data_IF_081572917453
#
_entry.id   IF_081572917453
#
_cell.length_a   1.000
_cell.length_b   1.000
_cell.length_c   1.000
_cell.angle_alpha   90.00
_cell.angle_beta   90.00
_cell.angle_gamma   90.00
#
_symmetry.space_group_name_H-M   'P 1'
#
loop_
_entity.id
_entity.type
_entity.pdbx_description
1 polymer ?
#
# COMPACT_ATOMS: atom_id res chain seq x y z
N UNK A 1 -2.82 7.32 -10.24
CA UNK A 1 -2.09 7.59 -9.02
C UNK A 1 -1.47 6.20 -8.64
N UNK A 2 -0.33 5.93 -7.93
CA UNK A 2 0.66 5.31 -7.14
C UNK A 2 0.53 5.70 -5.78
N UNK A 3 0.65 4.83 -4.93
CA UNK A 3 0.44 4.47 -3.55
C UNK A 3 2.44 4.26 -2.99
N UNK A 4 3.03 4.98 -2.98
CA UNK A 4 4.44 4.68 -2.35
C UNK A 4 5.14 4.89 -0.89
N UNK A 5 6.08 4.26 -0.40
CA UNK A 5 7.09 4.61 0.66
C UNK A 5 7.72 5.79 1.14
N UNK A 6 7.70 6.50 -0.04
CA UNK A 6 8.53 7.91 -0.43
C UNK A 6 9.99 7.32 -0.73
N UNK A 7 10.23 6.25 -1.34
CA UNK A 7 11.05 5.96 -2.18
C UNK A 7 11.77 6.54 -3.27
N UNK A 8 13.04 7.68 -3.34
CA UNK A 8 13.48 8.55 -4.16
C UNK A 8 13.25 7.87 -5.44
N UNK A 9 13.37 7.16 -5.76
CA UNK A 9 13.23 5.96 -7.56
C UNK A 9 11.89 6.43 -7.90
N UNK A 10 10.53 6.91 -6.87
CA UNK A 10 9.08 6.79 -7.91
C UNK A 10 9.39 8.15 -8.25
N UNK A 11 9.87 9.32 -7.36
CA UNK A 11 9.59 10.73 -7.95
C UNK A 11 10.37 10.35 -9.21
N UNK A 12 11.88 9.86 -9.31
CA UNK A 12 12.59 9.42 -10.47
C UNK A 12 11.18 9.34 -11.91
N UNK A 13 10.90 7.97 -11.43
CA UNK A 13 9.60 7.61 -12.50
C UNK A 13 9.07 8.31 -12.58
N UNK A 14 8.21 9.40 -11.70
CA UNK A 14 7.05 10.63 -12.45
C UNK A 14 7.45 11.54 -13.07
N UNK A 15 8.54 11.80 -12.80
CA UNK A 15 9.75 13.00 -14.20
C UNK A 15 10.12 12.26 -15.04
N UNK A 16 10.27 11.31 -15.20
CA UNK A 16 10.65 10.61 -16.80
C UNK A 16 9.05 10.49 -17.39
N UNK A 17 8.45 10.12 -16.89
CA UNK A 17 7.20 10.06 -17.25
C UNK A 17 6.09 11.06 -17.93
N UNK A 18 6.29 12.56 -16.81
CA UNK A 18 6.00 13.55 -17.59
C UNK A 18 6.70 14.25 -18.77
N UNK A 19 7.60 13.24 -18.92
CA UNK A 19 8.56 14.13 -19.96
C UNK A 19 8.17 13.27 -21.30
N UNK A 20 7.45 12.26 -21.05
CA UNK A 20 6.96 11.06 -22.16
C UNK A 20 5.07 12.20 -22.75
N UNK A 21 4.50 11.61 -24.02
CA UNK A 21 2.85 11.48 -24.40
C UNK A 21 2.09 10.20 -23.65
N UNK A 22 2.66 10.18 -22.37
CA UNK A 22 1.94 9.17 -21.62
C UNK A 22 0.96 10.31 -20.13
N UNK A 23 0.01 9.87 -19.80
CA UNK A 23 -0.73 10.27 -18.77
C UNK A 23 0.02 10.72 -17.58
N UNK A 24 0.45 11.65 -16.81
CA UNK A 24 1.02 11.56 -15.93
C UNK A 24 0.65 11.08 -14.63
N UNK A 25 1.76 10.72 -13.95
CA UNK A 25 1.24 10.14 -12.76
C UNK A 25 1.76 10.68 -11.10
N UNK A 26 0.79 11.02 -10.51
CA UNK A 26 0.66 11.58 -9.21
C UNK A 26 0.95 10.16 -7.84
N UNK A 27 2.18 10.95 -7.19
CA UNK A 27 2.19 9.62 -6.44
C UNK A 27 1.47 9.91 -4.40
N UNK A 28 0.73 9.00 -4.32
CA UNK A 28 0.29 9.00 -2.88
C UNK A 28 1.57 8.82 -2.03
N UNK A 29 1.59 9.15 -1.16
CA UNK A 29 2.67 9.43 0.33
C UNK A 29 1.69 8.58 1.02
N UNK A 30 2.58 7.77 1.86
CA UNK A 30 2.25 6.76 3.41
C UNK A 30 2.26 7.69 4.33
N UNK A 31 1.53 7.90 5.01
CA UNK A 31 1.45 8.49 6.47
C UNK A 31 2.13 7.86 7.42
N UNK A 32 2.33 7.07 7.70
CA UNK A 32 2.97 6.06 8.09
C UNK A 32 4.48 6.27 8.39
N UNK A 33 5.02 6.32 7.19
CA UNK A 33 6.65 6.59 6.94
C UNK A 33 6.93 7.92 7.52
N UNK A 34 6.22 9.44 7.32
CA UNK A 34 6.07 10.36 8.05
C UNK A 34 6.11 10.52 9.25
N UNK A 35 5.34 9.61 10.02
CA UNK A 35 4.68 9.51 11.40
C UNK A 35 5.97 8.50 11.81
N UNK A 36 6.77 7.47 11.47
CA UNK A 36 7.95 6.71 12.09
C UNK A 36 9.05 8.19 12.05
N UNK A 37 8.85 9.19 11.51
CA UNK A 37 10.29 9.95 11.69
C UNK A 37 10.05 10.60 12.85
N UNK A 38 8.78 10.90 13.06
CA UNK A 38 8.74 11.34 14.32
C UNK A 38 8.73 10.68 15.89
N UNK A 39 8.18 9.90 15.55
CA UNK A 39 8.47 8.36 16.63
C UNK A 39 10.07 8.57 16.77
N UNK A 40 10.62 8.61 15.99
CA UNK A 40 12.24 8.41 15.86
C UNK A 40 12.67 9.42 16.49
N UNK A 41 12.45 10.56 16.35
CA UNK A 41 12.73 12.02 16.68
C UNK A 41 12.83 11.77 18.39
N UNK A 42 11.12 11.87 18.88
CA UNK A 42 11.01 11.16 20.10
C UNK A 42 11.38 10.28 20.76
N UNK A 43 12.28 9.18 20.45
CA UNK A 43 13.09 7.86 20.88
C UNK A 43 14.69 8.43 21.51
N UNK A 44 14.76 9.96 20.62
CA UNK A 44 16.23 9.85 20.22
C UNK A 44 16.29 11.40 21.30
N UNK A 45 15.39 11.72 21.49
CA UNK A 45 15.40 13.55 22.29
C UNK A 45 14.25 13.61 23.04
N UNK A 46 13.51 13.08 23.12
CA UNK A 46 12.42 13.02 24.17
C UNK A 46 11.15 14.40 24.01
N UNK A 47 11.17 15.25 22.69
CA UNK A 47 10.95 16.27 21.99
C UNK A 47 9.28 16.38 22.55
N UNK A 48 8.74 16.96 23.34
CA UNK A 48 7.22 17.24 23.25
C UNK A 48 6.88 17.48 21.94
N UNK A 49 7.39 18.77 20.93
CA UNK A 49 7.16 19.05 19.98
C UNK A 49 6.44 17.95 18.79
N UNK A 50 7.71 16.80 18.93
CA UNK A 50 7.29 15.18 17.78
C UNK A 50 6.08 14.86 18.50
N UNK A 51 6.29 14.98 20.10
CA UNK A 51 5.22 14.12 20.71
C UNK A 51 3.92 14.59 20.43
N UNK A 52 3.70 16.51 20.62
CA UNK A 52 1.97 16.92 19.82
C UNK A 52 1.94 16.22 18.75
N UNK A 53 2.65 16.54 17.63
CA UNK A 53 2.96 16.15 16.17
C UNK A 53 2.04 14.69 16.14
N UNK A 54 2.72 14.21 16.81
CA UNK A 54 1.87 12.27 16.59
C UNK A 54 0.76 11.82 17.29
N UNK A 55 0.50 13.29 18.55
CA UNK A 55 -1.10 12.94 18.98
C UNK A 55 -2.27 13.60 17.82
N UNK A 56 -1.32 14.41 17.04
CA UNK A 56 -2.20 14.96 15.86
C UNK A 56 -2.36 14.14 14.42
N UNK A 57 -1.40 12.56 14.67
CA UNK A 57 -1.54 12.08 13.91
C UNK A 57 -2.36 10.75 14.19
N UNK A 58 -2.01 10.69 15.38
CA UNK A 58 -2.85 9.25 16.29
C UNK A 58 -4.66 10.05 15.77
N UNK A 59 -4.94 11.25 15.96
CA UNK A 59 -6.62 11.38 15.68
C UNK A 59 -7.06 11.62 14.16
N UNK A 60 -5.56 11.00 13.09
CA UNK A 60 -5.80 11.43 11.95
C UNK A 60 -6.69 9.56 11.74
N UNK A 61 -5.71 8.64 12.44
CA UNK A 61 -5.82 7.39 12.01
C UNK A 61 -7.35 6.84 13.34
N UNK A 62 -7.75 7.65 13.82
CA UNK A 62 -9.04 7.44 15.12
C UNK A 62 -9.94 7.65 13.41
N UNK A 63 -10.22 8.85 13.09
CA UNK A 63 -11.21 9.15 12.12
C UNK A 63 -11.15 8.15 10.95
N UNK A 64 -10.09 7.73 10.20
CA UNK A 64 -9.91 6.54 9.67
C UNK A 64 -9.78 5.34 9.32
N UNK A 65 -9.99 4.96 11.10
CA UNK A 65 -10.20 3.53 11.57
C UNK A 65 -12.05 3.23 11.27
N UNK A 66 -12.68 4.57 11.61
CA UNK A 66 -14.65 5.06 11.76
C UNK A 66 -14.74 4.64 10.04
N UNK A 67 -13.82 5.41 9.34
CA UNK A 67 -14.03 5.38 7.71
C UNK A 67 -13.87 4.19 7.06
N UNK A 68 -13.14 3.51 7.84
CA UNK A 68 -12.76 1.82 7.29
C UNK A 68 -13.87 0.82 7.22
N UNK A 69 -14.20 0.37 5.73
CA UNK A 69 -14.66 -0.31 5.20
C UNK A 69 -16.55 0.41 4.62
N UNK A 70 -16.35 1.58 4.68
CA UNK A 70 -17.07 2.58 3.78
C UNK A 70 -16.67 2.50 2.30
N UNK A 71 -17.72 2.90 1.28
CA UNK A 71 -17.21 3.26 -0.17
C UNK A 71 -16.25 4.37 -0.41
N UNK A 72 -15.70 4.83 -1.53
CA UNK A 72 -14.94 5.51 -1.78
C UNK A 72 -15.40 6.70 -1.29
N UNK A 73 -16.29 7.01 -1.85
CA UNK A 73 -17.23 8.73 -1.70
C UNK A 73 -17.05 9.10 -0.13
N UNK A 74 -18.38 8.04 0.93
CA UNK A 74 -18.66 8.17 1.87
C UNK A 74 -17.04 9.03 2.45
N UNK A 75 -16.09 7.86 2.26
CA UNK A 75 -14.68 7.94 3.17
C UNK A 75 -14.29 9.79 2.95
N UNK A 76 -14.46 9.93 1.31
CA UNK A 76 -13.81 11.28 0.97
C UNK A 76 -14.65 12.36 1.42
N UNK A 77 -15.80 12.30 1.76
CA UNK A 77 -16.88 13.13 2.21
C UNK A 77 -16.97 13.43 3.44
N UNK A 78 -16.53 12.11 4.31
CA UNK A 78 -15.69 12.19 5.72
C UNK A 78 -14.17 12.44 6.24
N UNK A 79 -13.46 12.29 5.22
CA UNK A 79 -12.13 12.72 5.43
C UNK A 79 -11.86 14.53 5.07
N UNK A 80 -12.77 15.28 4.15
CA UNK A 80 -12.44 16.35 3.84
C UNK A 80 -12.96 17.07 5.04
N UNK A 81 -14.39 16.84 5.66
CA UNK A 81 -15.12 17.78 6.99
C UNK A 81 -14.22 17.42 8.20
N UNK A 82 -13.60 15.77 8.65
CA UNK A 82 -12.83 15.74 9.33
C UNK A 82 -11.15 16.16 9.57
N UNK A 83 -10.82 15.15 8.63
CA UNK A 83 -9.33 14.51 8.35
C UNK A 83 -8.56 16.25 7.92
N UNK A 84 -9.31 16.75 6.85
CA UNK A 84 -9.18 17.84 6.08
C UNK A 84 -8.41 18.79 7.03
N UNK A 85 -9.27 19.81 8.15
CA UNK A 85 -8.71 20.68 8.94
C UNK A 85 -8.03 20.56 9.57
N UNK A 86 -7.62 19.23 10.22
CA UNK A 86 -6.40 18.79 11.09
C UNK A 86 -5.35 18.49 10.38
N UNK A 87 -4.93 18.51 9.04
CA UNK A 87 -4.23 18.39 8.29
C UNK A 87 -3.40 19.60 7.60
N UNK A 88 -4.62 20.75 7.60
CA UNK A 88 -4.14 22.17 7.23
C UNK A 88 -3.58 22.36 8.25
N UNK A 89 -4.14 22.63 10.12
CA UNK A 89 -3.64 23.29 10.85
C UNK A 89 -1.98 22.35 11.05
N UNK A 90 -1.75 21.21 10.57
CA UNK A 90 -0.68 20.69 10.76
C UNK A 90 0.59 21.07 9.75
N UNK A 91 -0.15 21.63 8.63
CA UNK A 91 1.01 21.82 8.05
C UNK A 91 1.80 23.19 8.10
N UNK A 92 0.16 24.30 8.65
CA UNK A 92 0.62 25.83 9.65
C UNK A 92 1.89 25.34 10.83
N UNK A 93 1.38 24.70 11.31
CA UNK A 93 2.41 24.03 12.60
C UNK A 93 3.93 23.68 12.15
N UNK A 94 3.76 22.82 11.08
CA UNK A 94 5.10 22.13 10.95
C UNK A 94 5.75 23.86 9.64
N UNK A 95 5.04 24.38 9.33
CA UNK A 95 5.68 25.33 8.31
C UNK A 95 6.26 26.42 9.52
N UNK A 96 5.79 27.15 10.21
CA UNK A 96 6.48 27.89 11.20
C UNK A 96 7.32 27.32 12.33
N UNK A 97 7.49 25.61 12.93
CA UNK A 97 8.42 24.78 13.41
C UNK A 97 9.69 25.04 12.26
N UNK A 98 10.07 24.75 10.70
CA UNK A 98 10.78 24.51 10.26
C UNK A 98 11.97 25.88 10.24
N UNK A 99 10.98 27.32 10.87
CA UNK A 99 11.73 28.29 10.76
C UNK A 99 12.10 28.38 11.93
N UNK A 100 11.84 28.05 13.03
CA UNK A 100 12.46 28.33 14.58
C UNK A 100 13.20 26.79 14.94
N UNK A 101 13.47 25.45 13.91
CA UNK A 101 14.75 24.47 13.98
C UNK A 101 15.52 24.54 13.16
N UNK A 102 16.66 24.23 13.82
CA UNK A 102 17.62 24.10 12.84
C UNK A 102 17.14 22.56 11.83
N UNK A 103 17.82 22.72 10.79
CA UNK A 103 17.47 22.00 9.04
C UNK A 103 18.31 20.43 9.38
N UNK A 104 19.36 20.29 10.30
CA UNK A 104 20.68 19.57 10.46
C UNK A 104 19.74 18.93 11.89
N UNK A 105 18.75 19.56 12.52
CA UNK A 105 18.12 18.66 13.95
C UNK A 105 17.61 17.38 13.73
N UNK A 106 17.36 16.29 14.28
CA UNK A 106 16.35 15.41 13.80
C UNK A 106 15.25 15.51 13.59
N UNK A 107 14.54 16.20 14.02
CA UNK A 107 13.18 17.20 14.42
C UNK A 107 12.95 17.91 12.80
N UNK A 108 14.11 19.00 12.59
CA UNK A 108 14.04 19.44 11.47
C UNK A 108 13.93 18.93 10.12
N UNK A 109 14.82 17.76 10.02
CA UNK A 109 14.81 16.48 8.95
C UNK A 109 13.51 15.68 8.97
N UNK A 110 12.85 15.57 10.10
CA UNK A 110 11.74 14.88 9.98
C UNK A 110 10.17 15.90 9.24
N UNK A 111 10.52 17.60 10.08
CA UNK A 111 9.56 18.29 9.41
C UNK A 111 9.86 18.34 8.00
N UNK A 112 10.95 18.11 7.69
CA UNK A 112 11.69 19.29 6.26
C UNK A 112 11.08 17.81 5.09
N UNK A 113 10.73 16.77 5.84
CA UNK A 113 10.31 15.65 5.20
C UNK A 113 9.23 15.33 4.58
N UNK A 114 8.31 16.00 6.04
CA UNK A 114 6.69 15.81 5.90
C UNK A 114 6.81 16.91 4.59
N UNK A 115 7.45 18.31 4.95
CA UNK A 115 6.52 19.08 3.90
C UNK A 115 6.97 19.03 2.81
N UNK A 116 7.91 18.46 2.39
CA UNK A 116 8.44 18.22 1.07
C UNK A 116 7.71 17.09 0.36
N UNK A 117 7.12 16.30 1.05
CA UNK A 117 6.10 15.34 0.67
C UNK A 117 4.63 15.89 1.10
N UNK A 118 4.25 16.45 1.25
CA UNK A 118 2.97 17.21 1.79
C UNK A 118 1.87 16.74 0.62
N UNK A 119 1.98 17.28 -0.65
CA UNK A 119 0.97 17.22 -1.77
C UNK A 119 0.91 15.50 -1.93
N UNK A 120 1.30 14.46 -1.61
CA UNK A 120 1.46 12.91 -1.67
C UNK A 120 0.77 12.53 -0.45
N UNK A 121 1.30 13.12 1.21
CA UNK A 121 0.87 13.19 2.06
C UNK A 121 -0.67 13.35 2.58
N UNK A 122 -1.32 14.28 1.51
CA UNK A 122 -2.46 15.02 1.11
C UNK A 122 -3.56 14.24 -0.20
N UNK A 123 -3.00 13.14 -0.36
CA UNK A 123 -3.31 12.85 -2.28
C UNK A 123 -4.61 12.15 -1.32
N UNK A 124 -5.40 11.21 -0.42
CA UNK A 124 -6.11 10.72 0.39
C UNK A 124 -7.42 11.55 0.74
N UNK A 125 -7.05 12.61 0.45
CA UNK A 125 -8.42 13.95 0.89
C UNK A 125 -8.66 14.17 -0.75
N UNK A 126 -8.06 14.16 -1.59
CA UNK A 126 -9.10 14.24 -2.80
C UNK A 126 -9.50 12.84 -3.96
N UNK A 127 -8.87 11.41 -3.08
CA UNK A 127 -9.04 10.53 -3.94
C UNK A 127 -9.44 9.66 -2.39
N UNK A 128 -11.04 9.20 -2.65
CA UNK A 128 -11.26 8.28 -0.82
C UNK A 128 -10.66 6.66 -1.37
N UNK A 129 -10.36 6.64 -2.66
CA UNK A 129 -10.04 4.91 -3.00
C UNK A 129 -8.40 4.65 -2.00
N UNK A 130 -7.80 5.94 -2.30
CA UNK A 130 -6.62 5.94 -1.48
C UNK A 130 -6.75 5.62 -0.30
N UNK A 131 -5.58 5.12 -0.07
CA UNK A 131 -5.34 5.00 1.55
C UNK A 131 -4.66 5.71 2.52
N UNK A 132 -4.63 5.99 3.73
CA UNK A 132 -3.69 7.10 4.19
C UNK A 132 -2.68 6.93 4.46
N UNK A 133 -2.09 5.16 4.27
CA UNK A 133 -0.64 4.40 4.27
C UNK A 133 -0.75 3.34 3.39
N UNK A 134 0.46 2.39 3.16
CA UNK A 134 0.64 1.69 2.86
C UNK A 134 0.78 0.38 3.45
N UNK A 135 0.40 0.55 4.67
CA UNK A 135 1.19 -0.81 5.69
C UNK A 135 0.28 -2.06 5.61
N UNK A 136 -0.87 -1.94 4.60
CA UNK A 136 -1.71 -3.62 4.69
C UNK A 136 -0.70 -4.29 3.09
N UNK A 137 0.17 -3.43 2.13
CA UNK A 137 1.10 -3.62 1.09
C UNK A 137 1.71 -3.65 1.90
N UNK A 138 2.56 -3.30 2.36
CA UNK A 138 3.79 -3.52 3.29
C UNK A 138 3.92 -4.86 3.97
N UNK A 139 3.35 -5.16 4.21
CA UNK A 139 2.51 -6.32 5.33
C UNK A 139 2.57 -7.39 4.33
N UNK A 140 2.26 -7.43 3.11
CA UNK A 140 2.22 -8.94 2.57
C UNK A 140 2.87 -8.70 1.56
N UNK A 141 4.25 -7.99 1.36
CA UNK A 141 5.88 -7.97 1.03
C UNK A 141 6.20 -8.70 2.31
N UNK A 142 6.28 -8.42 3.51
CA UNK A 142 7.07 -9.16 4.43
C UNK A 142 7.53 -10.02 4.35
N UNK A 143 6.60 -11.44 3.72
CA UNK A 143 6.91 -12.98 3.36
C UNK A 143 7.86 -12.99 2.47
N UNK A 144 7.97 -11.77 1.48
CA UNK A 144 9.17 -12.01 0.46
C UNK A 144 10.27 -11.34 0.79
N UNK A 145 10.16 -10.47 1.67
CA UNK A 145 11.29 -9.68 2.64
C UNK A 145 11.92 -10.94 3.54
N UNK A 146 11.13 -11.48 4.00
CA UNK A 146 11.93 -12.47 4.80
C UNK A 146 12.46 -13.99 3.82
N UNK A 147 11.91 -14.35 3.30
CA UNK A 147 12.31 -15.45 2.41
C UNK A 147 14.03 -14.50 1.25
N UNK A 148 13.62 -13.72 1.38
CA UNK A 148 14.76 -12.96 0.59
C UNK A 148 16.37 -13.40 1.89
N UNK A 149 15.68 -12.78 2.87
CA UNK A 149 16.74 -12.88 3.85
C UNK A 149 17.28 -14.34 4.22
N UNK A 150 16.32 -15.27 4.35
CA UNK A 150 16.49 -16.62 4.84
C UNK A 150 16.65 -17.60 3.50
N UNK A 151 16.99 -16.92 2.17
CA UNK A 151 17.66 -17.82 1.12
C UNK A 151 18.66 -17.50 0.55
N UNK A 152 19.51 -18.19 1.09
CA UNK A 152 21.09 -18.03 1.38
C UNK A 152 21.24 -18.48 -0.12
N UNK A 153 20.78 -18.55 -1.50
CA UNK A 153 20.65 -18.93 -2.51
C UNK A 153 19.91 -17.89 -3.64
N UNK A 154 19.31 -16.94 -3.56
CA UNK A 154 18.61 -15.96 -4.74
C UNK A 154 19.98 -15.40 -5.10
N UNK A 155 21.06 -16.07 -5.51
CA UNK A 155 21.97 -15.70 -6.68
C UNK A 155 21.93 -15.53 -7.99
N UNK A 156 20.41 -15.11 -8.77
CA UNK A 156 20.63 -14.60 -9.98
C UNK A 156 19.09 -13.79 -10.18
N UNK A 157 19.69 -12.97 -11.01
CA UNK A 157 18.49 -12.52 -11.86
C UNK A 157 17.57 -13.46 -12.36
N UNK A 158 17.75 -13.88 -12.97
CA UNK A 158 16.50 -15.44 -13.34
C UNK A 158 15.94 -15.90 -11.94
N UNK A 159 16.72 -16.41 -11.50
CA UNK A 159 15.80 -16.74 -9.80
C UNK A 159 14.66 -16.03 -9.19
N UNK A 160 15.65 -14.59 -9.26
CA UNK A 160 14.41 -13.43 -8.83
C UNK A 160 13.44 -13.30 -9.38
N UNK A 161 13.23 -13.07 -11.20
CA UNK A 161 11.96 -13.41 -11.89
C UNK A 161 11.26 -14.41 -11.63
N UNK A 162 11.84 -15.89 -11.14
CA UNK A 162 11.06 -16.54 -10.91
C UNK A 162 10.01 -17.10 -9.95
N UNK A 163 10.84 -16.30 -8.63
CA UNK A 163 10.45 -16.23 -7.71
C UNK A 163 9.00 -15.40 -7.48
N UNK A 164 9.67 -13.77 -8.35
CA UNK A 164 8.75 -12.79 -8.54
C UNK A 164 7.10 -13.53 -8.78
N UNK A 165 7.16 -14.53 -10.20
CA UNK A 165 6.22 -15.03 -10.67
C UNK A 165 5.69 -16.00 -9.73
N UNK A 166 6.07 -16.76 -9.02
CA UNK A 166 5.76 -17.61 -7.69
C UNK A 166 4.86 -16.89 -6.71
N UNK A 167 5.50 -15.82 -6.08
CA UNK A 167 4.68 -15.23 -5.00
C UNK A 167 4.35 -14.01 -5.23
N UNK A 168 3.59 -13.91 -6.75
CA UNK A 168 2.59 -13.05 -6.94
C UNK A 168 1.55 -13.83 -7.35
N UNK A 169 1.32 -15.32 -8.07
CA UNK A 169 0.41 -16.20 -8.40
C UNK A 169 0.09 -16.84 -6.75
N UNK A 170 0.71 -17.06 -6.01
CA UNK A 170 0.35 -16.75 -4.23
C UNK A 170 -0.71 -15.77 -3.43
N UNK A 171 0.07 -15.04 -4.04
CA UNK A 171 -0.73 -13.54 -3.39
C UNK A 171 -1.49 -13.34 -4.17
N UNK A 172 -2.12 -13.47 -5.05
CA UNK A 172 -3.07 -13.17 -6.14
C UNK A 172 -4.36 -14.31 -5.46
N UNK A 173 -4.11 -15.47 -5.11
CA UNK A 173 -5.02 -16.46 -5.06
C UNK A 173 -5.49 -15.98 -3.08
N UNK A 174 -4.60 -15.82 -2.31
CA UNK A 174 -4.84 -15.47 -1.05
C UNK A 174 -5.80 -14.15 -1.11
N UNK A 175 -5.40 -13.04 -1.71
CA UNK A 175 -6.08 -11.93 -1.85
C UNK A 175 -7.70 -11.82 -2.32
N UNK A 176 -7.73 -13.18 -2.72
CA UNK A 176 -9.08 -13.57 -3.82
C UNK A 176 -10.08 -14.57 -2.69
N UNK A 177 -8.92 -15.03 -1.15
CA UNK A 177 -10.13 -15.97 -0.05
C UNK A 177 -9.67 -17.30 -0.73
N UNK A 178 -8.78 -17.70 -2.03
CA UNK A 178 -8.28 -18.67 -2.65
C UNK A 178 -7.06 -19.56 -1.68
N UNK A 179 -7.01 -20.99 -1.29
CA UNK A 179 -6.12 -21.40 -0.74
C UNK A 179 -4.98 -21.71 -1.74
N UNK A 180 -3.47 -21.57 -1.47
CA UNK A 180 -2.95 -21.24 -2.95
C UNK A 180 -2.53 -22.95 -3.47
N UNK A 181 -2.63 -23.49 -2.06
CA UNK A 181 -1.87 -24.55 -3.03
C UNK A 181 -3.50 -25.48 -3.98
N UNK A 182 -4.34 -25.42 -3.37
CA UNK A 182 -5.71 -26.22 -3.60
C UNK A 182 -5.83 -25.79 -5.45
N UNK A 183 -5.60 -24.37 -5.60
CA UNK A 183 -5.52 -23.59 -6.79
C UNK A 183 -5.00 -24.25 -7.55
N UNK A 184 -3.14 -23.81 -7.23
CA UNK A 184 -2.34 -24.25 -8.30
C UNK A 184 -2.29 -25.66 -8.30
N UNK A 185 -3.01 -26.66 -7.85
CA UNK A 185 -2.75 -28.12 -7.94
C UNK A 185 -3.83 -28.54 -9.28
N UNK A 186 -4.89 -27.67 -8.90
CA UNK A 186 -5.62 -27.80 -9.98
C UNK A 186 -5.97 -27.09 -11.16
N UNK A 187 -5.03 -25.91 -11.21
CA UNK A 187 -4.78 -25.21 -12.62
C UNK A 187 -3.78 -25.97 -12.79
N UNK A 188 -2.53 -26.46 -12.53
CA UNK A 188 -1.69 -27.35 -13.88
C UNK A 188 -1.96 -28.66 -14.00
N UNK A 189 -2.86 -29.19 -13.19
CA UNK A 189 -3.44 -30.16 -13.79
C UNK A 189 -4.27 -30.11 -15.00
N UNK A 190 -4.96 -29.02 -14.80
CA UNK A 190 -6.11 -28.43 -16.08
C UNK A 190 -5.40 -28.12 -17.26
N UNK A 191 -4.15 -27.58 -17.01
CA UNK A 191 -3.18 -27.44 -18.29
C UNK A 191 -2.52 -28.23 -18.62
N UNK A 192 -2.07 -29.02 -17.41
CA UNK A 192 -1.08 -30.32 -18.72
C UNK A 192 -2.17 -31.43 -19.01
N UNK A 193 -3.63 -31.64 -18.34
CA UNK A 193 -4.25 -32.37 -18.73
C UNK A 193 -4.83 -32.13 -20.79
N UNK A 194 -4.59 -30.61 -20.98
CA UNK A 194 -5.59 -30.41 -22.21
C UNK A 194 -6.61 -29.70 -21.71
N UNK A 195 -7.47 -30.16 -20.59
CA UNK A 195 -8.55 -29.47 -20.13
C UNK A 195 -9.26 -28.36 -20.46
N UNK A 196 -8.04 -27.08 -20.10
CA UNK A 196 -8.23 -26.08 -20.76
C UNK A 196 -7.64 -25.48 -21.72
N UNK A 197 -7.53 -24.99 -22.74
CA UNK A 197 -6.75 -24.64 -23.97
C UNK A 197 -6.20 -23.41 -23.83
N UNK A 198 -4.98 -23.13 -24.31
CA UNK A 198 -4.34 -21.85 -24.22
C UNK A 198 -5.15 -20.18 -24.05
N UNK A 199 -6.47 -20.03 -24.73
CA UNK A 199 -7.12 -19.18 -25.22
C UNK A 199 -8.43 -18.97 -24.34
N UNK A 200 -8.19 -19.85 -23.17
CA UNK A 200 -9.22 -20.28 -21.79
C UNK A 200 -8.90 -19.96 -20.75
N UNK A 201 -7.35 -19.34 -20.31
CA UNK A 201 -6.49 -19.05 -19.43
C UNK A 201 -7.48 -18.10 -18.61
N UNK A 202 -8.07 -17.34 -18.69
CA UNK A 202 -8.99 -16.51 -17.60
C UNK A 202 -9.41 -17.50 -17.19
N UNK A 203 -10.63 -18.17 -17.46
CA UNK A 203 -11.30 -19.41 -16.55
C UNK A 203 -9.87 -19.55 -15.42
N UNK A 204 -8.80 -19.73 -15.41
CA UNK A 204 -7.95 -20.17 -14.81
C UNK A 204 -7.80 -19.38 -13.40
N UNK A 205 -7.81 -17.85 -13.38
CA UNK A 205 -7.91 -16.82 -12.38
C UNK A 205 -8.53 -17.45 -11.31
N UNK A 206 -7.92 -16.76 -10.22
CA UNK A 206 -8.69 -17.10 -8.75
C UNK A 206 -9.94 -16.89 -8.72
N UNK A 207 -10.20 -15.67 -9.31
CA UNK A 207 -11.87 -15.38 -8.98
C UNK A 207 -12.69 -16.18 -10.02
N UNK A 208 -12.43 -16.48 -11.19
CA UNK A 208 -13.20 -17.27 -12.15
C UNK A 208 -13.17 -18.58 -11.67
N UNK A 209 -12.05 -19.50 -11.11
CA UNK A 209 -11.83 -20.73 -10.54
C UNK A 209 -12.74 -20.72 -9.09
N UNK A 210 -12.87 -19.71 -8.61
CA UNK A 210 -13.65 -19.86 -7.37
C UNK A 210 -15.14 -19.83 -7.63
N UNK A 211 -15.49 -19.05 -7.94
CA UNK A 211 -16.88 -19.10 -8.76
C UNK A 211 -17.77 -19.99 -9.19
N UNK A 212 -16.42 -21.25 -10.45
CA UNK A 212 -16.94 -21.98 -10.88
C UNK A 212 -17.15 -23.38 -9.43
N UNK A 213 -15.98 -23.19 -8.86
CA UNK A 213 -16.12 -24.42 -7.71
C UNK A 213 -17.17 -24.01 -6.50
N UNK A 214 -17.85 -22.60 -6.62
CA UNK A 214 -18.98 -22.17 -5.84
C UNK A 214 -20.23 -23.02 -6.19
N UNK A 215 -20.36 -22.65 -7.55
CA UNK A 215 -21.55 -23.17 -8.35
C UNK A 215 -21.50 -24.62 -8.53
N UNK A 216 -20.42 -25.47 -8.74
CA UNK A 216 -20.59 -26.80 -8.76
C UNK A 216 -20.90 -27.29 -7.46
N UNK A 217 -20.25 -26.55 -5.73
CA UNK A 217 -20.94 -27.12 -4.63
C UNK A 217 -22.44 -26.88 -4.52
N UNK A 218 -22.65 -25.67 -5.13
CA UNK A 218 -24.41 -25.58 -4.81
C UNK A 218 -25.09 -26.26 -5.64
N UNK A 219 -24.94 -26.64 -6.84
CA UNK A 219 -25.94 -27.75 -7.37
C UNK A 219 -25.15 -28.86 -7.26
N UNK A 220 -24.46 -29.34 -6.48
CA UNK A 220 -24.07 -30.80 -5.69
C UNK A 220 -25.30 -30.84 -4.43
N UNK A 221 -25.32 -29.63 -3.33
CA UNK A 221 -25.79 -29.43 -2.56
C UNK A 221 -27.47 -29.42 -2.96
N UNK A 222 -28.20 -29.16 -4.06
CA UNK A 222 -29.05 -29.09 -4.49
C UNK A 222 -29.79 -30.66 -5.00
N UNK A 223 -28.90 -31.15 -5.54
CA UNK A 223 -29.24 -32.39 -6.07
C UNK A 223 -29.43 -33.58 -4.92
N UNK A 224 -28.78 -33.78 -3.29
CA UNK A 224 -28.66 -34.07 -2.31
C UNK A 224 -29.97 -33.93 -1.60
#
# INVERSE_FOLDING_TARGET
MLQVDGYRAYKTLVKRRGKSNVAPMRLAFCLAHARRKFVDVVKLTGSSEALSILTRIAEIYRIEARLRGEDADTRLIGRRRETGPIMGERKAKLTELRDEVSSKSALGKAISYTLNHWGGLTAFLDDGRVEVDSNVVERSMKSVALTRKNSLFVGSERGGKSFAVLASLVNTAKLNGVDPQTWLTDVLERIISGKVKANEMESLLPWAWKAEREAIDHQERRAA
#
